data_IF_169839554296
#
_entry.id   IF_169839554296
#
_cell.length_a   1.000
_cell.length_b   1.000
_cell.length_c   1.000
_cell.angle_alpha   90.00
_cell.angle_beta   90.00
_cell.angle_gamma   90.00
#
_symmetry.space_group_name_H-M   'P 1'
#
loop_
_entity.id
_entity.type
_entity.pdbx_description
1 polymer ?
#
# COMPACT_ATOMS: atom_id res chain seq x y z
N UNK A 1 -42.83 -39.78 40.62
CA UNK A 1 -43.52 -38.24 39.79
C UNK A 1 -42.46 -37.67 39.73
N UNK A 2 -41.24 -37.52 39.30
CA UNK A 2 -40.29 -36.12 39.43
C UNK A 2 -40.61 -35.49 37.94
N UNK A 3 -41.01 -34.55 38.05
CA UNK A 3 -41.27 -33.69 36.22
C UNK A 3 -40.00 -33.66 35.77
N UNK A 4 -39.50 -33.28 34.53
CA UNK A 4 -38.87 -32.98 33.62
C UNK A 4 -39.01 -31.77 33.24
N UNK A 5 -38.35 -30.81 32.81
CA UNK A 5 -38.61 -29.02 32.77
C UNK A 5 -37.46 -29.30 31.69
N UNK A 6 -37.62 -28.91 30.17
CA UNK A 6 -36.69 -28.74 29.17
C UNK A 6 -36.08 -27.20 29.11
N UNK A 7 -34.64 -27.10 29.51
CA UNK A 7 -34.49 -25.36 29.29
C UNK A 7 -34.31 -25.68 27.78
N UNK A 8 -34.99 -24.27 27.05
CA UNK A 8 -34.22 -23.74 25.95
C UNK A 8 -33.38 -23.10 26.15
N UNK A 9 -31.88 -23.71 25.09
CA UNK A 9 -30.52 -22.77 24.78
C UNK A 9 -30.82 -21.83 23.80
N UNK A 10 -31.86 -20.50 23.55
CA UNK A 10 -31.03 -19.93 22.80
C UNK A 10 -30.05 -19.56 22.33
N UNK A 11 -29.39 -20.40 21.27
CA UNK A 11 -28.05 -20.03 20.76
C UNK A 11 -28.28 -19.05 20.12
N UNK A 12 -27.51 -17.77 20.57
CA UNK A 12 -26.81 -16.11 20.01
C UNK A 12 -25.64 -16.86 19.07
N UNK A 13 -26.63 -16.88 17.53
CA UNK A 13 -25.67 -16.99 16.93
C UNK A 13 -24.36 -15.62 16.57
N UNK A 14 -22.94 -15.65 16.60
CA UNK A 14 -22.36 -14.56 16.65
C UNK A 14 -22.61 -14.14 14.91
N UNK A 15 -23.24 -12.44 15.05
CA UNK A 15 -23.20 -11.82 13.39
C UNK A 15 -21.18 -11.52 12.66
N UNK A 16 -20.97 -12.37 12.27
CA UNK A 16 -19.89 -12.24 11.45
C UNK A 16 -20.11 -11.08 10.95
N UNK A 17 -19.76 -9.93 11.50
CA UNK A 17 -19.51 -8.65 11.14
C UNK A 17 -18.31 -9.28 9.71
N UNK A 18 -18.76 -8.76 8.43
CA UNK A 18 -18.09 -8.63 7.27
C UNK A 18 -17.52 -7.48 7.22
N UNK A 19 -16.27 -7.30 7.23
CA UNK A 19 -15.65 -5.88 7.13
C UNK A 19 -15.48 -5.45 5.68
N UNK A 20 -17.01 -5.06 5.24
CA UNK A 20 -16.91 -4.42 3.96
C UNK A 20 -15.43 -3.52 3.96
N UNK A 21 -14.82 -3.63 2.47
CA UNK A 21 -13.72 -3.00 2.86
C UNK A 21 -13.91 -1.28 2.81
N UNK A 22 -13.47 -0.84 3.75
CA UNK A 22 -12.88 0.20 4.75
C UNK A 22 -11.58 0.68 4.75
N UNK A 23 -10.50 0.23 3.86
CA UNK A 23 -9.32 0.42 3.34
C UNK A 23 -9.39 0.28 2.05
N UNK A 24 -8.91 1.65 1.42
CA UNK A 24 -9.22 1.60 -0.27
C UNK A 24 -7.51 2.04 -0.21
N UNK A 25 -6.53 1.97 -1.59
CA UNK A 25 -5.58 1.82 -2.23
C UNK A 25 -5.70 3.45 -3.42
N UNK A 26 -5.32 4.66 -3.60
CA UNK A 26 -5.44 5.03 -4.48
C UNK A 26 -3.41 6.01 -5.10
N UNK A 27 -3.84 6.17 -5.95
CA UNK A 27 -2.42 6.93 -6.62
C UNK A 27 -1.37 5.69 -6.88
N UNK A 28 -1.76 4.77 -6.59
CA UNK A 28 -0.58 3.66 -6.28
C UNK A 28 -0.15 3.38 -7.89
N UNK A 29 1.71 3.65 -7.36
CA UNK A 29 2.61 3.21 -8.88
C UNK A 29 3.37 2.53 -8.29
N UNK A 30 4.41 1.50 -9.30
CA UNK A 30 5.18 0.46 -9.32
C UNK A 30 6.73 1.49 -10.24
N UNK A 31 7.29 1.15 -9.44
CA UNK A 31 8.78 1.87 -10.47
C UNK A 31 9.94 0.93 -10.22
N UNK A 32 10.72 0.29 -11.74
CA UNK A 32 11.98 0.07 -11.43
C UNK A 32 13.55 0.66 -10.50
N UNK A 33 14.13 0.44 -10.07
CA UNK A 33 15.27 0.54 -9.11
C UNK A 33 16.43 0.19 -10.23
N UNK A 34 16.67 -1.19 -10.34
CA UNK A 34 17.55 -1.92 -11.40
C UNK A 34 16.31 -3.50 -12.02
N UNK A 35 17.06 -3.80 -12.59
CA UNK A 35 16.44 -5.00 -13.73
C UNK A 35 15.97 -5.81 -12.16
N UNK A 36 16.62 -6.25 -11.22
CA UNK A 36 16.19 -7.24 -10.09
C UNK A 36 15.76 -6.74 -9.21
N UNK A 37 15.64 -5.23 -9.09
CA UNK A 37 14.54 -4.92 -8.08
C UNK A 37 14.00 -3.00 -8.29
N UNK A 38 12.51 -3.01 -7.40
CA UNK A 38 11.55 -1.75 -7.63
C UNK A 38 11.47 -1.74 -6.60
N UNK A 39 10.35 -0.63 -6.34
CA UNK A 39 9.56 -0.40 -4.82
C UNK A 39 8.30 0.06 -5.95
N UNK A 40 7.12 -0.02 -4.92
CA UNK A 40 5.75 -0.23 -5.18
C UNK A 40 5.54 1.25 -3.99
N UNK A 41 4.74 2.29 -4.49
CA UNK A 41 4.29 3.42 -3.21
C UNK A 41 2.78 3.79 -4.16
N UNK A 42 1.95 4.18 -3.19
CA UNK A 42 0.55 4.60 -3.07
C UNK A 42 0.34 5.33 -1.71
N UNK A 43 -0.99 5.66 -1.57
CA UNK A 43 -1.89 6.27 -0.60
C UNK A 43 -3.02 5.36 -0.28
N UNK A 44 -2.80 4.54 1.51
CA UNK A 44 -3.42 3.82 1.90
C UNK A 44 -4.40 4.63 2.79
N UNK A 45 -5.85 4.64 2.35
CA UNK A 45 -7.00 5.27 3.06
C UNK A 45 -7.76 4.10 4.10
N UNK A 46 -7.81 4.44 5.45
CA UNK A 46 -8.69 3.50 6.21
C UNK A 46 -10.14 4.44 6.39
N UNK A 47 -11.56 4.45 6.16
CA UNK A 47 -12.60 4.92 5.78
C UNK A 47 -13.02 4.80 7.10
N UNK A 48 -12.75 3.52 7.73
CA UNK A 48 -13.22 2.76 8.92
C UNK A 48 -13.67 3.30 10.56
N UNK A 49 -14.25 2.90 10.82
CA UNK A 49 -14.00 2.91 12.28
C UNK A 49 -13.20 2.66 13.42
N UNK A 50 -12.07 1.64 12.68
CA UNK A 50 -11.52 0.82 13.14
C UNK A 50 -9.98 0.92 13.08
N UNK A 51 -8.65 1.05 13.88
CA UNK A 51 -7.55 0.97 12.73
C UNK A 51 -7.45 0.02 12.13
N UNK A 52 -6.38 -0.55 11.20
CA UNK A 52 -6.15 -1.40 10.39
C UNK A 52 -4.33 -1.38 10.23
N UNK A 53 -3.85 -2.26 10.49
CA UNK A 53 -2.31 -2.41 10.15
C UNK A 53 -1.87 -3.46 8.93
N UNK A 54 -0.98 -2.69 7.99
CA UNK A 54 -0.43 -2.82 7.01
C UNK A 54 0.80 -4.19 7.55
N UNK A 55 0.52 -5.27 8.14
CA UNK A 55 1.10 -6.03 8.24
C UNK A 55 2.69 -6.64 6.72
N UNK A 56 2.37 -6.28 5.64
CA UNK A 56 2.95 -6.77 4.88
C UNK A 56 2.48 -6.56 3.34
N UNK A 57 3.22 -7.46 2.53
CA UNK A 57 3.21 -7.27 1.03
C UNK A 57 3.54 -8.54 0.33
N UNK A 58 3.21 -8.99 -0.75
CA UNK A 58 3.27 -10.17 -1.45
C UNK A 58 2.96 -9.80 -3.29
N UNK A 59 3.92 -10.04 -3.77
CA UNK A 59 3.68 -9.72 -5.53
C UNK A 59 3.92 -11.35 -6.24
N UNK A 60 3.77 -11.48 -6.83
CA UNK A 60 3.85 -12.66 -8.27
C UNK A 60 4.95 -12.09 -9.09
N UNK A 61 5.47 -10.60 -9.10
CA UNK A 61 6.38 -10.08 -9.91
C UNK A 61 7.82 -10.28 -9.49
N UNK A 62 7.74 -10.18 -8.14
CA UNK A 62 9.23 -10.79 -7.30
C UNK A 62 9.23 -11.93 -6.42
N UNK A 63 10.12 -12.11 -6.05
CA UNK A 63 10.84 -13.12 -5.01
C UNK A 63 10.01 -13.03 -3.52
N UNK A 64 10.81 -11.90 -3.23
CA UNK A 64 10.06 -11.22 -2.37
C UNK A 64 9.14 -9.49 -2.38
N UNK A 65 8.74 -9.49 -1.59
CA UNK A 65 7.79 -7.73 -0.91
C UNK A 65 7.69 -7.48 0.57
N UNK A 66 8.50 -6.43 0.68
CA UNK A 66 8.79 -6.11 2.20
C UNK A 66 8.45 -4.65 2.11
N UNK A 67 8.12 -4.35 3.53
CA UNK A 67 7.89 -3.04 3.55
C UNK A 67 9.30 -2.40 4.50
N UNK A 68 9.67 -0.91 3.47
CA UNK A 68 10.80 -0.34 4.20
C UNK A 68 10.63 1.06 4.32
N UNK A 69 11.03 1.94 5.26
CA UNK A 69 11.20 3.04 5.37
C UNK A 69 12.45 3.63 4.87
N UNK A 70 12.76 4.98 4.50
CA UNK A 70 13.69 5.41 4.42
C UNK A 70 14.24 6.14 5.42
N UNK A 71 15.80 6.14 5.89
CA UNK A 71 16.23 6.82 7.38
C UNK A 71 17.80 7.62 6.24
N UNK A 72 17.73 8.67 6.95
CA UNK A 72 18.88 9.61 7.00
C UNK A 72 19.81 8.25 7.61
N UNK A 73 21.26 8.24 7.74
CA UNK A 73 22.50 7.59 8.51
C UNK A 73 23.50 8.36 8.03
N UNK A 74 24.00 9.22 8.41
CA UNK A 74 25.09 10.13 8.58
C UNK A 74 25.04 10.95 6.74
N UNK A 75 24.28 11.21 6.45
CA UNK A 75 23.69 11.86 5.21
C UNK A 75 23.77 10.54 3.89
N UNK A 76 23.62 9.59 4.28
CA UNK A 76 23.06 8.58 3.02
C UNK A 76 21.97 7.97 3.48
N UNK A 77 20.82 8.30 2.80
CA UNK A 77 19.38 7.61 2.74
C UNK A 77 19.88 6.15 2.52
N UNK A 78 19.56 5.50 3.23
CA UNK A 78 19.29 4.03 3.53
C UNK A 78 17.86 3.54 3.30
N UNK A 79 17.23 2.36 2.69
CA UNK A 79 15.92 1.93 3.04
C UNK A 79 16.31 0.77 3.48
N UNK A 80 15.25 0.76 4.70
CA UNK A 80 15.84 -0.41 5.78
C UNK A 80 13.88 -1.15 5.87
N UNK A 81 14.14 -2.32 6.46
CA UNK A 81 13.30 -2.93 6.23
C UNK A 81 12.35 -2.40 7.66
N UNK A 82 11.05 -2.26 7.71
CA UNK A 82 10.38 -1.54 8.92
C UNK A 82 9.20 -2.70 9.13
N UNK A 83 8.50 -2.89 10.55
CA UNK A 83 8.01 -2.83 11.07
C UNK A 83 6.08 -2.90 10.66
N UNK A 84 4.93 -3.33 11.13
CA UNK A 84 4.02 -3.06 10.31
C UNK A 84 3.46 -1.77 10.52
N UNK A 85 2.77 -1.38 9.89
CA UNK A 85 2.56 0.17 9.86
C UNK A 85 0.66 -0.30 10.14
N UNK A 86 0.22 1.09 11.10
CA UNK A 86 -1.20 1.43 11.39
C UNK A 86 -1.34 2.55 10.71
N UNK A 87 -2.84 2.13 10.57
CA UNK A 87 -3.28 3.17 9.76
C UNK A 87 -4.90 3.57 10.73
N UNK A 88 -4.75 4.55 11.09
CA UNK A 88 -5.92 4.98 12.05
C UNK A 88 -7.61 4.99 12.06
N UNK A 89 -7.97 5.17 11.99
CA UNK A 89 -9.58 5.32 11.84
C UNK A 89 -9.80 6.38 10.70
N UNK A 90 -10.33 6.69 9.78
CA UNK A 90 -10.78 7.99 9.09
C UNK A 90 -9.41 8.84 8.73
N UNK A 91 -8.26 8.10 8.78
CA UNK A 91 -6.71 8.45 8.42
C UNK A 91 -6.29 7.58 6.55
N UNK A 92 -5.19 8.57 6.53
CA UNK A 92 -4.35 8.06 5.41
C UNK A 92 -2.70 7.92 5.46
N UNK A 93 -2.70 6.78 5.20
CA UNK A 93 -0.65 7.11 5.37
C UNK A 93 -0.40 6.76 3.60
N UNK A 94 0.30 7.32 3.25
CA UNK A 94 1.70 7.95 2.17
C UNK A 94 2.95 6.86 2.64
N UNK A 95 2.63 5.55 1.28
CA UNK A 95 3.66 5.25 1.21
C UNK A 95 4.76 5.91 -0.34
N UNK A 96 6.01 7.24 0.29
CA UNK A 96 5.96 7.71 -0.63
C UNK A 96 7.78 7.49 -0.77
N UNK A 97 7.88 8.14 -1.87
CA UNK A 97 9.46 8.38 -2.07
C UNK A 97 10.60 8.93 -1.25
N UNK A 98 11.03 8.36 -0.61
CA UNK A 98 11.86 9.30 0.77
C UNK A 98 11.41 8.53 1.66
N UNK A 99 10.17 7.97 1.57
CA UNK A 99 9.09 7.58 3.00
C UNK A 99 9.13 5.74 3.56
N UNK A 100 7.80 5.67 3.47
CA UNK A 100 7.83 4.15 3.73
C UNK A 100 7.09 3.89 2.10
N UNK A 101 7.67 2.93 1.91
CA UNK A 101 7.27 2.02 0.34
C UNK A 101 7.39 0.30 0.55
N UNK A 102 6.52 -0.02 -0.54
CA UNK A 102 7.10 -1.77 -0.48
C UNK A 102 7.94 -1.67 -1.38
N UNK A 103 9.13 -2.51 -0.60
CA UNK A 103 10.30 -2.97 -1.62
C UNK A 103 10.32 -4.14 -2.26
N UNK A 104 10.39 -4.66 -3.89
CA UNK A 104 10.06 -5.26 -4.64
C UNK A 104 11.37 -6.07 -4.81
N UNK A 105 12.03 -7.03 -4.55
CA UNK A 105 13.49 -7.64 -4.31
C UNK A 105 13.54 -8.92 -5.54
N UNK A 106 14.17 -9.51 -6.27
CA UNK A 106 14.23 -10.66 -6.79
C UNK A 106 13.14 -10.40 -8.19
N UNK A 107 13.42 -9.34 -8.71
CA UNK A 107 11.99 -9.19 -9.76
C UNK A 107 12.28 -10.23 -10.94
N UNK A 108 11.33 -10.53 -11.06
CA UNK A 108 11.19 -12.07 -12.31
C UNK A 108 11.46 -11.32 -13.82
N UNK A 109 11.11 -10.07 -13.87
CA UNK A 109 11.28 -9.31 -15.00
C UNK A 109 11.50 -7.94 -14.61
N UNK A 110 12.25 -7.02 -15.60
CA UNK A 110 12.09 -5.96 -15.53
C UNK A 110 10.93 -5.01 -15.61
N UNK A 111 10.89 -4.05 -14.72
CA UNK A 111 9.56 -2.78 -14.62
C UNK A 111 9.59 -2.07 -15.81
N UNK A 112 8.55 -2.47 -16.85
CA UNK A 112 8.72 -1.68 -17.59
C UNK A 112 7.53 -0.79 -18.00
N UNK A 113 7.58 0.86 -18.23
CA UNK A 113 6.49 1.84 -18.35
C UNK A 113 5.27 1.00 -19.21
N UNK A 114 4.54 1.13 -18.82
CA UNK A 114 2.79 0.68 -18.83
C UNK A 114 2.64 -0.63 -18.98
N UNK A 115 3.48 -1.20 -18.41
CA UNK A 115 3.20 -2.70 -17.36
C UNK A 115 2.25 -2.31 -15.98
N UNK A 116 1.99 -3.51 -15.30
CA UNK A 116 1.10 -3.68 -14.46
C UNK A 116 1.54 -4.92 -13.39
N UNK A 117 1.93 -4.26 -11.97
CA UNK A 117 2.22 -4.83 -11.37
C UNK A 117 1.43 -5.60 -10.33
N UNK A 118 0.62 -6.72 -10.00
CA UNK A 118 0.29 -7.41 -8.79
C UNK A 118 0.53 -7.52 -7.52
N UNK A 119 -0.34 -7.00 -6.66
CA UNK A 119 0.41 -6.66 -5.30
C UNK A 119 -0.82 -7.17 -4.39
N UNK A 120 -0.78 -8.25 -3.15
CA UNK A 120 -1.67 -7.92 -2.28
C UNK A 120 -0.79 -7.19 -1.02
N UNK A 121 -1.44 -6.80 -0.61
CA UNK A 121 -0.92 -6.07 0.63
C UNK A 121 -2.12 -6.62 1.90
N UNK A 122 -1.30 -7.26 2.89
CA UNK A 122 -2.36 -7.54 3.95
C UNK A 122 -2.35 -6.80 5.51
N UNK A 123 -3.59 -6.72 5.81
CA UNK A 123 -3.81 -5.71 6.86
C UNK A 123 -4.29 -6.55 7.95
N UNK A 124 -4.35 -8.12 7.97
CA UNK A 124 -4.41 -8.60 8.68
C UNK A 124 -5.92 -9.11 9.15
N UNK A 125 -6.04 -8.55 10.62
CA UNK A 125 -7.48 -9.04 11.08
C UNK A 125 -8.66 -8.00 9.50
N UNK A 126 -8.12 -6.70 9.34
CA UNK A 126 -8.97 -5.56 8.09
C UNK A 126 -8.75 -6.47 6.93
N UNK A 127 -8.53 -7.54 7.10
CA UNK A 127 -8.28 -8.53 5.48
C UNK A 127 -7.02 -8.16 4.61
N UNK A 128 -6.96 -8.83 3.28
CA UNK A 128 -6.23 -8.92 2.33
C UNK A 128 -7.17 -8.51 1.32
N UNK A 129 -6.28 -6.57 0.69
CA UNK A 129 -6.03 -5.79 -0.57
C UNK A 129 -5.47 -6.36 -1.60
N UNK A 130 -6.30 -6.87 -2.76
CA UNK A 130 -5.72 -7.16 -4.13
C UNK A 130 -5.69 -5.71 -5.11
N UNK A 131 -4.36 -5.52 -5.73
CA UNK A 131 -4.13 -3.97 -6.36
C UNK A 131 -3.22 -4.92 -7.99
N UNK A 132 -3.70 -3.82 -8.73
CA UNK A 132 -2.75 -3.68 -9.62
C UNK A 132 -2.55 -2.35 -10.19
N UNK A 133 -0.55 -2.35 -9.59
CA UNK A 133 -0.15 -0.96 -9.42
C UNK A 133 0.65 -0.99 -11.35
N UNK A 134 0.50 0.30 -12.04
CA UNK A 134 1.15 0.76 -13.31
C UNK A 134 2.54 0.90 -12.37
N UNK A 135 3.26 0.61 -13.12
CA UNK A 135 4.86 1.03 -13.84
C UNK A 135 4.89 1.92 -14.45
N UNK A 136 5.18 3.29 -13.67
CA UNK A 136 5.97 4.16 -14.20
C UNK A 136 7.40 4.80 -13.17
N UNK A 137 7.82 4.54 -14.46
CA UNK A 137 9.22 4.80 -14.11
C UNK A 137 10.06 6.23 -14.23
N UNK A 138 8.68 6.82 -14.80
CA UNK A 138 9.11 8.53 -15.07
C UNK A 138 8.47 9.29 -13.99
N UNK A 139 7.84 8.90 -12.92
CA UNK A 139 7.06 9.52 -11.91
C UNK A 139 8.07 10.33 -10.82
N UNK A 140 7.72 11.61 -10.90
CA UNK A 140 8.34 12.52 -10.02
C UNK A 140 8.25 12.40 -8.41
N UNK A 141 9.06 12.45 -7.68
CA UNK A 141 8.78 12.70 -6.08
C UNK A 141 7.68 14.09 -5.82
N UNK A 142 6.64 13.32 -5.20
CA UNK A 142 5.80 14.87 -4.86
C UNK A 142 4.88 14.92 -5.99
N UNK A 143 4.36 13.94 -6.97
CA UNK A 143 3.33 14.52 -8.17
C UNK A 143 2.26 13.07 -7.78
N UNK A 144 1.54 13.53 -6.75
CA UNK A 144 0.46 13.05 -6.31
C UNK A 144 -0.24 14.14 -6.49
N UNK A 145 -1.12 14.29 -7.28
CA UNK A 145 -2.38 14.81 -8.18
C UNK A 145 -2.11 16.20 -9.16
N UNK A 146 -1.13 16.32 -10.16
CA UNK A 146 -0.89 17.62 -10.53
C UNK A 146 -2.04 17.35 -11.85
N UNK A 147 -2.91 17.51 -11.89
CA UNK A 147 -4.30 17.62 -13.03
C UNK A 147 -2.87 18.53 -14.39
N UNK A 148 -2.46 18.03 -15.56
CA UNK A 148 -2.14 19.00 -15.91
C UNK A 148 -2.66 20.17 -17.24
N UNK A 149 -2.79 21.24 -15.96
CA UNK A 149 -2.79 22.79 -16.63
C UNK A 149 -2.10 23.24 -17.47
N UNK A 150 -1.83 23.07 -18.59
CA UNK A 150 -1.38 23.64 -19.74
C UNK A 150 0.23 24.59 -19.89
N UNK A 151 0.52 24.21 -20.94
CA UNK A 151 1.45 24.96 -21.46
C UNK A 151 1.58 25.91 -21.88
N UNK A 152 2.60 26.57 -21.34
CA UNK A 152 2.77 28.61 -22.03
C UNK A 152 4.10 28.57 -20.92
N UNK A 153 4.94 29.38 -22.38
CA UNK A 153 5.86 30.37 -21.85
C UNK A 153 7.69 30.06 -21.62
N UNK A 154 8.01 30.14 -23.30
CA UNK A 154 9.35 30.48 -23.36
C UNK A 154 9.84 31.66 -23.48
N UNK A 155 10.56 32.32 -22.09
CA UNK A 155 10.22 34.01 -22.54
C UNK A 155 12.13 33.79 -22.31
N UNK A 156 12.39 34.35 -23.05
CA UNK A 156 13.82 34.81 -23.10
C UNK A 156 14.40 35.79 -21.85
N UNK A 157 15.65 35.98 -21.53
CA UNK A 157 16.19 37.46 -20.65
C UNK A 157 17.30 37.31 -20.79
N UNK A 158 17.74 38.54 -21.68
CA UNK A 158 18.93 39.17 -22.42
C UNK A 158 19.20 40.25 -20.93
N UNK A 159 19.86 40.38 -20.43
CA UNK A 159 20.56 41.45 -19.94
C UNK A 159 22.12 41.44 -19.64
#
# INVERSE_FOLDING_TARGET
MKSFIPALAIALMPLAAAAEGTVSVHDGYARGANPKSGAAFMVIENAGTTACTLMGATSDAADKAELHTSRDERGVMKMVATGPIEIGPGSSHELARGGDHVMLMGLKAPLKDGETVPLVLDFGDCGLIHIALPVDNQRKPGAAGADDGDHAGHGTMTH
#
